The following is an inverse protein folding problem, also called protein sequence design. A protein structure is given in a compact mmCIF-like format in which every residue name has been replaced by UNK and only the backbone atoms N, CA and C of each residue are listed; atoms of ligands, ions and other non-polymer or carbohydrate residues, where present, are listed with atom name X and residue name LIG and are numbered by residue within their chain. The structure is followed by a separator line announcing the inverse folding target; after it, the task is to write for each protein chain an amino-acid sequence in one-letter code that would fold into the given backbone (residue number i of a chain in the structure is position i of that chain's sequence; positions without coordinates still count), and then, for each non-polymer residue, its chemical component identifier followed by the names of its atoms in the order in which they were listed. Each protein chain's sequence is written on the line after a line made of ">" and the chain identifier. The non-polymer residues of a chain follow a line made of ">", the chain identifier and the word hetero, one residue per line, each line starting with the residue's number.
data_IF_546763437073
#
_entry.id   IF_546763437073
#
_cell.length_a   1.000
_cell.length_b   1.000
_cell.length_c   1.000
_cell.angle_alpha   90.00
_cell.angle_beta   90.00
_cell.angle_gamma   90.00
#
_symmetry.space_group_name_H-M   'P 1'
#
loop_
_entity.id
_entity.type
_entity.pdbx_description
1 polymer ?
#
# COMPACT_ATOMS: atom_id res chain seq x y z
N UNK A 1 36.38 36.72 -28.76
CA UNK A 1 36.36 35.69 -28.99
C UNK A 1 35.90 34.84 -27.54
N UNK A 2 35.15 34.63 -27.48
CA UNK A 2 34.70 34.02 -26.23
C UNK A 2 35.11 32.53 -26.41
N UNK A 3 35.34 31.69 -25.52
CA UNK A 3 35.99 30.28 -25.90
C UNK A 3 35.07 29.39 -26.19
N UNK A 4 34.95 28.35 -27.15
CA UNK A 4 33.58 27.52 -27.58
C UNK A 4 33.78 26.65 -26.57
N UNK A 5 34.08 26.29 -24.97
CA UNK A 5 34.04 25.12 -24.64
C UNK A 5 33.40 24.75 -23.57
N UNK A 6 32.27 26.46 -23.51
CA UNK A 6 31.44 25.91 -22.37
C UNK A 6 30.03 25.13 -22.69
N UNK A 7 29.65 24.86 -24.37
CA UNK A 7 28.82 24.07 -25.31
C UNK A 7 29.01 22.63 -24.70
N UNK A 8 30.11 22.13 -24.58
CA UNK A 8 30.33 20.60 -24.53
C UNK A 8 29.79 19.90 -23.18
N UNK A 9 29.52 20.70 -22.10
CA UNK A 9 28.79 20.44 -20.43
C UNK A 9 27.07 20.68 -20.41
N UNK A 10 26.79 21.95 -21.47
CA UNK A 10 25.21 21.15 -21.38
C UNK A 10 24.12 19.95 -21.46
N UNK A 11 24.69 18.80 -22.35
CA UNK A 11 23.71 18.20 -22.45
C UNK A 11 24.57 17.15 -21.36
N UNK A 12 25.42 17.33 -20.70
CA UNK A 12 25.84 16.75 -19.83
C UNK A 12 24.89 16.81 -18.63
N UNK A 13 24.90 18.43 -18.19
CA UNK A 13 24.22 18.58 -17.43
C UNK A 13 22.86 18.73 -17.39
N UNK A 14 22.16 18.65 -19.04
CA UNK A 14 20.26 18.20 -19.32
C UNK A 14 20.17 16.77 -18.46
N UNK A 15 21.29 15.95 -18.34
CA UNK A 15 21.00 14.41 -18.44
C UNK A 15 21.16 14.29 -17.31
N UNK A 16 21.90 14.96 -16.33
CA UNK A 16 22.13 15.07 -14.72
C UNK A 16 20.75 15.30 -14.21
N UNK A 17 20.18 16.47 -14.50
CA UNK A 17 18.95 17.05 -13.93
C UNK A 17 17.51 15.76 -14.60
N UNK A 18 17.87 15.23 -15.55
CA UNK A 18 16.70 14.26 -16.22
C UNK A 18 16.78 13.11 -15.30
N UNK A 19 17.52 12.37 -14.75
CA UNK A 19 17.59 11.22 -13.46
C UNK A 19 17.26 11.52 -12.14
N UNK A 20 17.20 12.95 -11.71
CA UNK A 20 16.71 13.21 -10.46
C UNK A 20 15.31 12.88 -10.62
N UNK A 21 14.08 13.53 -11.65
CA UNK A 21 12.84 13.38 -11.36
C UNK A 21 12.17 11.72 -11.70
N UNK A 22 13.13 11.26 -11.76
CA UNK A 22 12.91 9.81 -12.42
C UNK A 22 12.76 8.50 -10.86
N UNK A 23 13.81 8.79 -9.89
CA UNK A 23 14.09 7.65 -8.88
C UNK A 23 13.03 8.06 -7.76
N UNK A 24 12.30 9.41 -7.28
CA UNK A 24 11.84 9.52 -6.14
C UNK A 24 9.98 9.39 -6.34
N UNK A 25 9.59 8.91 -7.09
CA UNK A 25 8.38 8.46 -7.60
C UNK A 25 7.48 7.38 -7.76
N UNK A 26 8.16 6.47 -7.19
CA UNK A 26 7.83 4.79 -7.63
C UNK A 26 7.12 4.19 -6.28
N UNK A 27 5.58 4.29 -6.39
CA UNK A 27 4.82 3.80 -5.61
C UNK A 27 4.77 2.94 -4.34
N UNK A 28 5.72 1.70 -5.15
CA UNK A 28 5.98 0.71 -4.30
C UNK A 28 7.52 0.91 -3.55
N UNK A 29 8.30 1.89 -4.08
CA UNK A 29 9.01 1.55 -2.70
C UNK A 29 8.51 3.12 -0.96
N UNK A 30 7.39 3.18 -1.82
CA UNK A 30 6.18 4.01 -0.29
C UNK A 30 6.74 3.42 1.20
N UNK A 31 7.03 4.05 2.14
CA UNK A 31 7.07 3.32 3.19
C UNK A 31 5.12 2.59 3.69
N UNK A 32 5.19 1.21 3.92
CA UNK A 32 3.79 0.72 4.22
C UNK A 32 3.01 1.62 5.53
N UNK A 33 1.66 1.32 4.70
CA UNK A 33 1.04 2.99 5.95
C UNK A 33 1.10 2.30 7.27
N UNK A 34 1.43 3.33 8.05
CA UNK A 34 1.84 2.95 9.80
C UNK A 34 0.82 2.41 10.34
N UNK A 35 -0.56 2.53 10.15
CA UNK A 35 -1.86 1.34 10.63
C UNK A 35 -1.96 0.65 9.73
N UNK A 36 -2.43 -0.76 10.25
CA UNK A 36 -2.73 -1.64 9.50
C UNK A 36 -4.14 -2.01 10.44
N UNK A 37 -5.16 -1.71 10.01
CA UNK A 37 -6.43 -2.46 10.50
C UNK A 37 -7.26 -1.21 10.98
N UNK A 38 -8.03 -2.23 12.22
CA UNK A 38 -9.05 -1.36 12.90
C UNK A 38 -8.84 -0.47 13.76
N UNK A 39 -9.15 0.39 14.26
CA UNK A 39 -8.61 0.98 15.86
C UNK A 39 -9.47 0.34 17.19
N UNK A 40 -8.49 0.21 18.04
CA UNK A 40 -9.18 -0.64 19.03
C UNK A 40 -10.71 0.83 19.70
N UNK A 41 -11.52 -0.26 20.14
CA UNK A 41 -12.99 1.00 20.33
C UNK A 41 -13.37 1.57 19.57
N UNK A 42 -13.06 1.47 18.27
CA UNK A 42 -13.83 1.45 16.85
C UNK A 42 -15.14 0.69 16.70
N UNK A 43 -15.93 0.73 15.66
CA UNK A 43 -17.37 0.11 15.60
C UNK A 43 -16.66 -0.96 14.40
N UNK A 44 -16.83 -2.43 14.63
CA UNK A 44 -16.65 -3.10 13.63
C UNK A 44 -17.26 -2.77 12.10
N UNK A 45 -16.49 -2.35 11.38
CA UNK A 45 -17.16 -2.44 9.61
C UNK A 45 -18.33 -3.41 9.26
N UNK A 46 -19.18 -3.32 8.80
CA UNK A 46 -20.18 -4.20 8.47
C UNK A 46 -19.46 -5.28 7.31
N UNK A 47 -19.74 -6.51 7.99
CA UNK A 47 -19.37 -7.90 6.10
C UNK A 47 -20.13 -8.60 6.42
N UNK A 48 -20.47 -9.60 5.49
CA UNK A 48 -21.13 -10.27 5.19
C UNK A 48 -20.61 -11.19 4.16
N UNK A 49 -20.32 -12.57 4.18
CA UNK A 49 -19.43 -13.55 3.31
C UNK A 49 -20.24 -14.84 3.78
N UNK A 50 -20.09 -15.49 2.83
CA UNK A 50 -19.92 -17.02 2.69
C UNK A 50 -19.10 -17.92 3.77
N UNK A 51 -19.60 -18.59 4.65
CA UNK A 51 -18.47 -19.68 5.44
C UNK A 51 -18.32 -20.37 4.61
N UNK A 52 -17.59 -21.71 4.88
CA UNK A 52 -17.03 -22.61 4.00
C UNK A 52 -17.93 -24.05 3.76
N UNK A 53 -19.31 -23.81 4.02
CA UNK A 53 -20.32 -24.36 3.89
C UNK A 53 -21.16 -23.52 2.56
N UNK A 54 -20.69 -22.20 2.33
CA UNK A 54 -21.54 -21.28 1.43
C UNK A 54 -22.78 -20.78 2.59
N UNK A 55 -22.52 -20.63 3.42
CA UNK A 55 -23.69 -20.37 4.54
C UNK A 55 -23.38 -18.90 4.70
N UNK A 56 -24.00 -17.46 4.20
CA UNK A 56 -23.85 -16.40 4.58
C UNK A 56 -23.51 -16.46 6.11
N UNK A 57 -22.88 -15.58 6.75
CA UNK A 57 -22.10 -14.71 7.64
C UNK A 57 -22.01 -13.83 7.96
N UNK A 58 -22.65 -12.82 9.47
CA UNK A 58 -22.11 -11.67 9.54
C UNK A 58 -21.33 -11.71 10.73
N UNK A 59 -21.23 -10.32 11.67
CA UNK A 59 -20.60 -10.56 12.51
C UNK A 59 -21.07 -10.95 14.15
N UNK A 60 -22.91 -10.60 13.39
CA UNK A 60 -23.50 -10.62 14.53
C UNK A 60 -24.17 -12.42 14.70
N UNK A 61 -24.31 -13.29 13.55
CA UNK A 61 -24.20 -14.69 13.42
C UNK A 61 -22.89 -15.41 13.96
N UNK A 62 -21.72 -14.55 14.00
CA UNK A 62 -20.48 -15.74 14.43
C UNK A 62 -19.98 -15.49 16.15
N UNK A 63 -20.83 -14.04 16.59
CA UNK A 63 -20.34 -13.54 17.89
C UNK A 63 -20.22 -14.27 18.76
N UNK A 64 -19.91 -14.90 19.84
CA UNK A 64 -20.41 -15.06 21.44
C UNK A 64 -20.59 -14.50 22.17
N UNK A 65 -21.00 -14.53 23.52
CA UNK A 65 -21.49 -13.69 24.61
C UNK A 65 -19.71 -12.88 25.46
N UNK A 66 -19.06 -13.32 24.66
CA UNK A 66 -17.48 -12.68 24.70
C UNK A 66 -16.76 -11.96 23.62
N UNK A 67 -17.78 -11.91 22.39
CA UNK A 67 -17.29 -11.70 21.29
C UNK A 67 -16.67 -12.80 20.03
N UNK A 68 -15.72 -12.19 19.64
CA UNK A 68 -15.16 -13.15 18.27
C UNK A 68 -14.20 -13.09 18.22
N UNK A 69 -13.33 -13.89 17.58
CA UNK A 69 -11.62 -13.05 17.01
C UNK A 69 -11.93 -13.59 16.05
N UNK A 70 -11.41 -12.27 14.72
CA UNK A 70 -11.32 -12.51 13.17
C UNK A 70 -9.99 -12.51 13.15
N UNK A 71 -8.74 -13.70 11.99
CA UNK A 71 -7.78 -13.69 11.44
C UNK A 71 -7.75 -13.43 10.33
N UNK A 72 -7.70 -12.35 9.70
CA UNK A 72 -7.33 -12.37 7.99
C UNK A 72 -6.05 -12.78 8.01
N UNK A 73 -5.97 -14.15 6.32
CA UNK A 73 -5.15 -14.87 6.04
C UNK A 73 -4.96 -14.10 4.51
N UNK A 74 -3.60 -14.17 4.27
CA UNK A 74 -3.74 -14.26 2.70
C UNK A 74 -2.59 -15.30 2.43
N UNK A 75 -3.58 -16.22 1.72
CA UNK A 75 -2.20 -17.43 1.64
C UNK A 75 -1.22 -17.19 0.17
N UNK A 76 0.14 -17.49 0.15
CA UNK A 76 0.83 -17.19 -1.01
C UNK A 76 0.08 -17.96 -2.10
N UNK A 77 -0.16 -17.69 -3.24
CA UNK A 77 -0.69 -18.45 -4.81
C UNK A 77 1.24 -18.60 -5.12
N UNK A 78 1.41 -19.89 -4.26
CA UNK A 78 2.96 -20.35 -5.09
C UNK A 78 2.38 -21.85 -5.93
#
# INVERSE_FOLDING_TARGET
>A
MLPSAIWAFLPLLLLAQAQEGRSQNEPWMAAPPTSTGIAVGQKIPPFKAPDQSGQMRDFNSIRGPKGVAIFFNRSADW
#
